data_IF_082757978183
#
_entry.id   IF_082757978183
#
_cell.length_a   1.000
_cell.length_b   1.000
_cell.length_c   1.000
_cell.angle_alpha   90.00
_cell.angle_beta   90.00
_cell.angle_gamma   90.00
#
_symmetry.space_group_name_H-M   'P 1'
#
loop_
_entity.id
_entity.type
_entity.pdbx_description
1 polymer ?
#
# COMPACT_ATOMS: atom_id res chain seq x y z
N UNK A 1 -1.05 24.90 -23.75
CA UNK A 1 -1.15 23.76 -22.52
C UNK A 1 -1.59 22.54 -23.24
N UNK A 2 -0.83 21.75 -22.96
CA UNK A 2 -1.24 20.22 -23.85
C UNK A 2 -2.40 19.61 -22.82
N UNK A 3 -3.54 19.06 -23.59
CA UNK A 3 -5.00 18.47 -22.35
C UNK A 3 -3.89 17.62 -21.32
N UNK A 4 -4.26 17.97 -19.97
CA UNK A 4 -4.09 16.52 -19.33
C UNK A 4 -4.93 15.18 -19.51
N UNK A 5 -4.11 14.21 -19.90
CA UNK A 5 -4.39 13.08 -20.36
C UNK A 5 -4.49 11.87 -19.31
N UNK A 6 -5.56 11.82 -18.87
CA UNK A 6 -6.12 10.36 -18.01
C UNK A 6 -6.03 9.06 -18.65
N UNK A 7 -5.18 8.27 -18.57
CA UNK A 7 -5.40 6.73 -19.50
C UNK A 7 -5.64 5.57 -18.52
N UNK A 8 -6.64 4.60 -18.39
CA UNK A 8 -6.91 3.62 -17.61
C UNK A 8 -5.53 2.86 -18.45
N UNK A 9 -5.13 1.91 -17.71
CA UNK A 9 -4.25 0.86 -18.24
C UNK A 9 -4.45 -0.45 -18.15
N UNK A 10 -4.31 -1.76 -18.80
CA UNK A 10 -5.15 -2.86 -18.32
C UNK A 10 -4.05 -3.44 -17.97
N UNK A 11 -3.32 -3.27 -16.85
CA UNK A 11 -2.38 -3.89 -15.68
C UNK A 11 -3.00 -3.14 -14.14
N UNK A 12 -2.27 -4.39 -13.21
CA UNK A 12 -2.36 -3.51 -11.71
C UNK A 12 -0.96 -3.16 -11.45
N UNK A 13 -0.56 -2.62 -10.86
CA UNK A 13 0.48 -2.04 -10.21
C UNK A 13 0.81 -3.11 -8.36
N UNK A 14 1.22 -3.81 -8.61
CA UNK A 14 2.04 -4.83 -7.35
C UNK A 14 3.08 -4.19 -6.63
N UNK A 15 2.83 -3.96 -5.16
CA UNK A 15 3.66 -3.58 -4.36
C UNK A 15 4.40 -4.61 -3.61
N UNK A 16 5.47 -5.08 -3.76
CA UNK A 16 5.98 -6.38 -2.94
C UNK A 16 6.33 -5.93 -1.48
N UNK A 17 6.06 -6.97 -0.31
CA UNK A 17 6.73 -6.98 0.88
C UNK A 17 8.53 -6.49 0.39
N UNK A 18 8.70 -5.64 1.56
CA UNK A 18 10.03 -5.68 1.78
C UNK A 18 10.88 -6.73 1.37
N UNK A 19 11.89 -6.66 1.09
CA UNK A 19 13.10 -7.79 0.67
C UNK A 19 12.13 -8.97 -0.04
N UNK A 20 11.40 -8.94 -0.62
CA UNK A 20 10.01 -10.12 -1.32
C UNK A 20 9.99 -9.60 -2.68
N UNK A 21 11.11 -8.82 -3.32
CA UNK A 21 10.57 -8.30 -4.55
C UNK A 21 10.57 -9.68 -5.50
N UNK A 22 12.04 -10.80 -5.57
CA UNK A 22 11.93 -11.82 -5.98
C UNK A 22 10.89 -12.36 -6.43
N UNK A 23 10.50 -12.96 -5.25
CA UNK A 23 9.33 -13.66 -4.67
C UNK A 23 7.89 -13.38 -5.40
N UNK A 24 7.80 -12.05 -5.60
CA UNK A 24 6.90 -11.00 -5.89
C UNK A 24 7.02 -11.31 -7.88
N UNK A 25 8.20 -11.57 -8.47
CA UNK A 25 8.39 -11.13 -9.63
C UNK A 25 8.14 -12.44 -10.42
N UNK A 26 8.76 -13.81 -9.73
CA UNK A 26 8.47 -14.95 -9.72
C UNK A 26 6.99 -15.68 -10.39
N UNK A 27 6.13 -15.19 -9.09
CA UNK A 27 4.53 -15.11 -8.81
C UNK A 27 3.98 -14.64 -9.88
N UNK A 28 4.54 -13.32 -10.63
CA UNK A 28 3.53 -12.83 -11.34
C UNK A 28 4.02 -12.51 -12.85
N UNK A 29 2.73 -13.32 -13.30
CA UNK A 29 3.00 -14.09 -15.09
C UNK A 29 2.79 -12.19 -15.65
N UNK A 30 3.56 -12.17 -16.87
CA UNK A 30 3.59 -11.08 -18.14
C UNK A 30 3.72 -9.86 -17.41
N UNK A 31 4.78 -9.90 -16.36
CA UNK A 31 5.41 -8.43 -16.09
C UNK A 31 6.06 -7.65 -17.17
N UNK A 32 5.52 -6.06 -16.80
CA UNK A 32 5.99 -5.16 -18.30
C UNK A 32 6.71 -4.29 -17.72
N UNK A 33 6.47 -4.09 -16.32
CA UNK A 33 7.65 -3.13 -15.66
C UNK A 33 8.53 -3.54 -14.60
N UNK A 34 9.46 -3.54 -13.66
CA UNK A 34 9.48 -3.00 -12.16
C UNK A 34 10.03 -2.01 -11.73
N UNK A 35 9.57 -1.05 -10.83
CA UNK A 35 10.10 0.12 -10.74
C UNK A 35 10.36 0.27 -8.91
N UNK A 36 11.36 -0.01 -8.60
CA UNK A 36 11.75 -0.98 -7.35
C UNK A 36 10.50 -1.87 -6.85
N UNK A 37 10.35 -1.69 -5.72
CA UNK A 37 9.51 -2.83 -5.10
C UNK A 37 7.93 -2.40 -6.22
N UNK A 38 7.86 -1.48 -6.85
CA UNK A 38 6.63 -1.65 -7.58
C UNK A 38 6.87 -2.63 -9.09
N UNK A 39 5.61 -3.27 -9.22
CA UNK A 39 5.66 -4.09 -10.32
C UNK A 39 4.34 -3.94 -11.02
N UNK A 40 4.58 -3.46 -12.47
CA UNK A 40 3.32 -3.42 -13.25
C UNK A 40 3.42 -4.68 -13.99
N UNK A 41 2.35 -5.64 -13.77
CA UNK A 41 1.93 -6.56 -14.88
C UNK A 41 0.30 -6.96 -15.13
N UNK A 42 -0.03 -8.17 -15.48
CA UNK A 42 -1.55 -8.10 -15.91
C UNK A 42 -2.03 -8.40 -14.27
N UNK A 43 -3.28 -8.05 -14.35
CA UNK A 43 -4.25 -8.25 -13.16
C UNK A 43 -4.06 -9.98 -12.88
N UNK A 44 -3.96 -9.85 -11.72
CA UNK A 44 -3.72 -11.41 -11.18
C UNK A 44 -4.01 -11.59 -9.80
N UNK A 45 -4.63 -12.87 -9.39
CA UNK A 45 -4.32 -12.77 -7.49
C UNK A 45 -2.62 -12.63 -7.74
N UNK A 46 -2.45 -12.52 -6.05
CA UNK A 46 -0.82 -12.00 -5.51
C UNK A 46 -0.84 -12.63 -3.97
N UNK A 47 0.29 -13.97 -3.80
CA UNK A 47 0.26 -13.46 -2.25
C UNK A 47 1.46 -12.76 -1.66
N UNK A 48 2.47 -12.72 -2.27
CA UNK A 48 3.79 -12.09 -2.54
C UNK A 48 3.83 -10.16 -2.42
N UNK A 49 2.52 -9.86 -3.11
CA UNK A 49 1.91 -8.43 -2.99
C UNK A 49 1.48 -8.14 -1.84
N UNK A 50 2.30 -7.04 -0.74
CA UNK A 50 2.30 -6.47 0.19
C UNK A 50 0.79 -5.44 -0.39
N UNK A 51 0.03 -4.77 -1.64
CA UNK A 51 -0.69 -4.47 -1.57
C UNK A 51 -0.62 -4.25 -3.14
N UNK A 52 -2.24 -4.06 -4.07
CA UNK A 52 -2.14 -4.40 -5.56
C UNK A 52 -3.04 -3.08 -5.63
N UNK A 53 -3.00 -2.28 -6.39
CA UNK A 53 -3.60 -1.13 -7.36
C UNK A 53 -4.30 -1.50 -8.02
N UNK A 54 -5.37 -1.59 -8.25
CA UNK A 54 -6.44 -2.07 -9.50
C UNK A 54 -6.59 -0.40 -10.25
N UNK A 55 -7.41 -0.55 -11.16
CA UNK A 55 -8.04 0.49 -12.21
C UNK A 55 -7.07 1.40 -12.52
N UNK A 56 -6.11 1.53 -12.31
CA UNK A 56 -4.87 1.95 -12.44
C UNK A 56 -4.95 3.44 -13.35
N UNK A 57 -4.55 4.12 -13.54
CA UNK A 57 -4.49 5.31 -14.51
C UNK A 57 -2.62 6.06 -14.60
N UNK A 58 -2.83 6.13 -15.63
CA UNK A 58 -1.72 7.04 -15.77
C UNK A 58 -1.90 8.31 -16.54
N UNK A 59 -0.71 9.00 -15.84
CA UNK A 59 -1.25 10.52 -15.93
C UNK A 59 -0.41 11.10 -16.66
N UNK A 60 -0.28 12.06 -17.48
CA UNK A 60 0.43 12.43 -18.38
C UNK A 60 0.28 14.01 -17.66
N UNK A 61 1.87 14.58 -17.78
CA UNK A 61 1.58 16.30 -17.03
C UNK A 61 2.73 17.04 -17.54
N UNK A 62 2.68 18.36 -17.80
CA UNK A 62 3.70 19.13 -17.75
C UNK A 62 4.42 19.73 -16.57
N UNK A 63 3.45 20.07 -15.56
CA UNK A 63 3.80 21.18 -14.39
C UNK A 63 3.80 20.45 -13.31
N UNK A 64 3.96 20.74 -11.77
CA UNK A 64 3.77 20.13 -10.80
C UNK A 64 2.12 20.78 -10.50
N UNK A 65 1.45 21.81 -10.56
CA UNK A 65 0.18 22.09 -10.52
C UNK A 65 -0.80 21.57 -11.39
N UNK A 66 -0.42 21.34 -12.99
CA UNK A 66 -1.35 20.22 -13.46
C UNK A 66 -1.26 18.88 -12.99
N UNK A 67 -0.26 18.20 -12.47
CA UNK A 67 -0.09 16.99 -11.42
C UNK A 67 -0.94 17.21 -10.16
N UNK A 68 -1.02 17.96 -9.66
CA UNK A 68 -2.00 18.13 -8.55
C UNK A 68 -3.21 18.55 -8.71
N UNK A 69 -3.55 18.92 -9.94
CA UNK A 69 -4.86 19.16 -10.24
C UNK A 69 -5.36 17.52 -10.82
N UNK A 70 -5.19 16.72 -11.23
CA UNK A 70 -5.29 15.95 -11.40
C UNK A 70 -5.90 15.01 -10.76
N UNK A 71 -4.08 14.62 -9.59
CA UNK A 71 -4.42 13.86 -8.68
C UNK A 71 -6.17 14.41 -7.99
N UNK A 72 -6.70 15.99 -7.33
CA UNK A 72 -7.55 16.01 -7.00
C UNK A 72 -8.73 15.92 -7.62
N UNK A 73 -8.76 15.77 -9.28
CA UNK A 73 -9.75 15.41 -9.98
C UNK A 73 -10.36 14.05 -9.70
N UNK A 74 -9.61 13.23 -9.47
CA UNK A 74 -9.50 11.69 -9.09
C UNK A 74 -10.04 11.26 -7.65
N UNK A 75 -9.66 11.99 -6.75
CA UNK A 75 -9.78 11.65 -5.01
C UNK A 75 -8.93 12.92 -4.19
N UNK A 76 -9.16 12.68 -3.05
CA UNK A 76 -9.26 13.88 -2.41
C UNK A 76 -7.63 13.58 -1.19
N UNK A 77 -7.72 12.29 -0.40
CA UNK A 77 -6.28 11.85 0.10
C UNK A 77 -5.87 10.71 -0.75
N UNK A 78 -4.37 11.14 -0.76
CA UNK A 78 -3.85 10.22 -1.28
C UNK A 78 -1.88 10.53 -0.57
N UNK A 79 -1.84 8.69 -0.91
CA UNK A 79 -0.57 8.14 -0.07
C UNK A 79 0.53 8.01 -1.54
N UNK A 80 1.55 8.56 -1.32
CA UNK A 80 2.51 8.72 -2.00
C UNK A 80 3.56 7.57 -1.82
N UNK A 81 3.99 6.44 -3.14
CA UNK A 81 5.20 5.57 -2.69
C UNK A 81 6.02 6.09 -3.55
N UNK A 82 7.00 6.35 -3.08
CA UNK A 82 8.72 7.10 -3.11
C UNK A 82 9.72 6.19 -4.02
N UNK A 83 9.35 5.98 -5.22
CA UNK A 83 10.48 5.80 -6.66
C UNK A 83 10.87 6.32 -7.22
N UNK A 84 11.62 6.91 -7.09
CA UNK A 84 12.83 7.90 -8.29
C UNK A 84 12.40 9.62 -7.93
N UNK A 85 12.66 10.59 -8.69
CA UNK A 85 12.06 11.96 -9.01
C UNK A 85 11.86 12.43 -7.67
N UNK A 86 12.64 12.12 -6.37
CA UNK A 86 12.19 11.88 -4.79
C UNK A 86 11.71 13.75 -5.29
N UNK A 87 12.46 14.76 -5.37
CA UNK A 87 12.44 16.38 -5.09
C UNK A 87 10.88 16.23 -6.01
N UNK A 88 10.39 16.42 -7.11
CA UNK A 88 9.52 16.41 -8.05
C UNK A 88 8.34 15.74 -6.82
N UNK A 89 8.57 14.39 -6.69
CA UNK A 89 6.71 14.09 -6.24
C UNK A 89 6.79 14.42 -4.85
N UNK A 90 8.04 14.97 -4.19
CA UNK A 90 7.36 15.91 -2.69
C UNK A 90 6.72 17.03 -3.40
N UNK A 91 7.41 18.06 -4.03
CA UNK A 91 6.56 19.24 -4.48
C UNK A 91 4.99 18.79 -4.97
N UNK A 92 5.05 17.90 -5.09
CA UNK A 92 3.70 17.26 -5.61
C UNK A 92 2.66 17.11 -4.66
N UNK A 93 3.36 16.01 -3.65
CA UNK A 93 2.75 15.93 -2.08
C UNK A 93 2.71 17.03 -1.57
N UNK A 94 3.60 18.04 -1.38
CA UNK A 94 3.16 19.20 -0.62
C UNK A 94 2.13 19.78 -1.19
N UNK A 95 1.45 19.64 -2.28
CA UNK A 95 -0.03 20.22 -2.92
C UNK A 95 -1.03 19.45 -3.00
N UNK A 96 -0.98 18.32 -2.26
CA UNK A 96 -2.34 17.27 -1.77
C UNK A 96 -2.47 17.53 -0.68
N UNK A 97 -3.81 17.01 0.06
CA UNK A 97 -4.12 16.54 1.60
C UNK A 97 -3.52 15.30 2.20
N UNK A 98 -2.47 15.95 3.26
CA UNK A 98 -2.02 15.66 4.19
C UNK A 98 -2.55 14.11 4.82
N UNK A 99 -2.19 12.56 4.60
CA UNK A 99 -2.96 11.66 4.63
C UNK A 99 -2.11 11.56 6.62
N UNK A 100 -2.78 11.52 7.33
CA UNK A 100 -2.23 11.06 8.69
C UNK A 100 -1.75 9.10 8.45
N UNK A 101 -0.75 8.77 8.18
CA UNK A 101 -0.20 6.89 8.25
C UNK A 101 -0.02 6.61 9.97
N UNK A 102 -0.85 6.89 10.66
CA UNK A 102 -0.60 6.90 11.97
C UNK A 102 -0.27 4.98 11.94
N UNK A 103 0.48 4.51 13.30
CA UNK A 103 0.06 3.20 14.13
C UNK A 103 -1.34 2.68 14.46
N UNK A 104 -1.13 1.94 14.01
CA UNK A 104 -2.24 0.73 14.61
C UNK A 104 -2.63 0.62 16.08
N UNK A 105 -3.33 1.14 16.70
CA UNK A 105 -3.55 0.79 18.38
C UNK A 105 -4.19 -0.94 18.34
N UNK A 106 -3.88 -1.68 18.81
CA UNK A 106 -4.57 -3.02 18.71
C UNK A 106 -5.81 -3.33 19.93
N UNK A 107 -7.05 -3.54 19.95
CA UNK A 107 -7.06 -4.12 18.43
C UNK A 107 -8.22 -3.15 17.61
N UNK A 108 -8.12 -2.51 17.48
CA UNK A 108 -9.07 -0.95 16.84
C UNK A 108 -7.94 -0.89 16.09
N UNK A 109 -8.56 -0.98 14.57
CA UNK A 109 -8.37 -0.71 13.43
C UNK A 109 -9.10 1.09 12.99
N UNK A 110 -8.90 2.01 13.31
CA UNK A 110 -9.82 3.47 13.18
C UNK A 110 -10.42 3.28 11.73
N UNK A 111 -11.98 3.28 11.92
CA UNK A 111 -12.18 3.95 9.72
C UNK A 111 -11.21 4.76 9.55
N UNK A 112 -10.44 3.86 7.89
CA UNK A 112 -9.53 4.92 7.40
C UNK A 112 -10.63 5.41 6.15
N UNK A 113 -10.15 6.90 5.88
CA UNK A 113 -11.12 7.79 5.01
C UNK A 113 -10.68 7.20 4.09
N UNK A 114 -11.14 7.11 2.79
CA UNK A 114 -11.31 6.72 1.50
C UNK A 114 -9.71 7.27 0.65
N UNK A 115 -8.88 6.35 0.17
CA UNK A 115 -7.48 7.30 -0.12
C UNK A 115 -7.08 6.42 -1.59
N UNK A 116 -6.27 7.17 -2.13
CA UNK A 116 -5.53 6.35 -2.85
C UNK A 116 -3.95 6.58 -3.26
N UNK A 117 -3.78 5.90 -3.76
CA UNK A 117 -2.04 5.80 -4.39
C UNK A 117 -1.64 6.18 -5.30
N UNK A 118 -0.15 6.80 -5.24
CA UNK A 118 0.08 7.30 -6.52
C UNK A 118 1.60 7.02 -6.55
N UNK A 119 2.75 7.40 -7.52
CA UNK A 119 4.02 7.20 -7.77
C UNK A 119 4.26 7.60 -8.81
N UNK A 120 5.47 8.48 -8.95
CA UNK A 120 5.79 8.96 -10.90
C UNK A 120 6.54 7.69 -11.18
N UNK A 121 6.29 7.73 -12.52
CA UNK A 121 6.50 6.46 -13.58
C UNK A 121 7.85 6.88 -13.77
N UNK A 122 7.75 8.35 -14.35
CA UNK A 122 9.04 8.75 -15.26
C UNK A 122 8.85 10.96 -14.58
N UNK A 123 9.28 11.36 -15.25
CA UNK A 123 9.30 13.01 -14.30
C UNK A 123 8.21 13.48 -14.74
N UNK A 124 7.38 13.34 -15.92
CA UNK A 124 5.69 13.65 -16.15
C UNK A 124 5.12 13.13 -16.46
N UNK A 125 4.99 11.43 -16.04
CA UNK A 125 4.23 10.75 -15.93
C UNK A 125 3.76 10.41 -14.48
N UNK A 126 2.33 10.21 -14.14
CA UNK A 126 1.99 9.64 -13.12
C UNK A 126 1.39 8.34 -12.87
N UNK A 127 1.18 7.30 -12.18
CA UNK A 127 0.66 6.12 -12.19
C UNK A 127 -0.07 6.18 -10.69
N UNK A 128 -1.56 6.30 -10.79
CA UNK A 128 -2.26 6.26 -9.55
C UNK A 128 -3.86 5.34 -9.37
N UNK A 129 -3.80 5.63 -8.42
CA UNK A 129 -5.29 4.40 -7.96
C UNK A 129 -5.60 4.71 -7.02
N UNK A 130 -7.45 4.90 -7.04
CA UNK A 130 -8.21 4.99 -6.13
C UNK A 130 -8.70 3.91 -5.52
N UNK A 131 -8.16 2.66 -5.53
CA UNK A 131 -9.03 0.81 -5.45
C UNK A 131 -7.48 0.48 -5.65
N UNK A 132 -7.19 0.25 -4.47
CA UNK A 132 -6.38 -0.27 -3.47
C UNK A 132 -6.50 -1.54 -3.13
N UNK A 133 -6.25 -3.18 -3.07
CA UNK A 133 -6.64 -4.07 -2.19
C UNK A 133 -6.70 -4.27 -1.02
N UNK A 134 -5.59 -3.22 -0.21
CA UNK A 134 -5.54 -3.30 0.62
C UNK A 134 -5.89 -2.00 1.46
N UNK A 135 -7.05 -1.69 2.31
CA UNK A 135 -7.72 -0.34 3.00
C UNK A 135 -6.56 0.09 3.94
N UNK A 136 -5.51 -0.17 4.33
CA UNK A 136 -4.20 0.06 4.78
C UNK A 136 -3.30 1.40 3.67
N UNK A 137 -3.06 2.35 4.28
CA UNK A 137 -1.63 3.06 3.42
C UNK A 137 -0.78 2.19 2.86
N UNK A 138 -0.56 1.63 1.38
CA UNK A 138 0.51 1.09 1.29
C UNK A 138 0.33 -1.17 1.59
N UNK A 139 -0.53 -1.11 1.98
CA UNK A 139 -0.60 -2.70 2.57
C UNK A 139 0.12 -2.44 3.66
N UNK A 140 0.80 -1.41 4.69
CA UNK A 140 1.50 -1.55 5.64
C UNK A 140 0.73 -1.70 7.12
N UNK A 141 0.25 -2.88 7.98
CA UNK A 141 0.10 -2.59 9.13
C UNK A 141 1.47 -2.49 9.96
N UNK A 142 1.26 -1.40 10.13
CA UNK A 142 2.24 -0.75 11.66
C UNK A 142 1.93 -0.85 12.52
N UNK A 143 1.32 -1.72 13.83
CA UNK A 143 0.96 -1.09 15.30
C UNK A 143 1.98 -0.58 16.08
N UNK A 144 1.43 0.29 17.18
CA UNK A 144 1.71 0.41 18.38
C UNK A 144 2.04 -0.86 18.53
N UNK A 145 3.11 -1.08 19.78
CA UNK A 145 4.18 -2.04 19.64
C UNK A 145 3.95 -2.01 21.58
N UNK A 146 3.57 -3.19 21.84
CA UNK A 146 3.67 -3.65 23.48
C UNK A 146 5.27 -3.99 23.68
N UNK A 147 6.25 -3.00 24.14
CA UNK A 147 7.08 -4.20 24.73
C UNK A 147 7.70 -4.05 25.68
N UNK A 148 6.92 -4.54 26.78
CA UNK A 148 6.81 -5.29 28.38
C UNK A 148 6.25 -6.54 28.09
N UNK A 149 5.36 -7.09 27.87
CA UNK A 149 4.82 -8.45 28.08
C UNK A 149 5.33 -9.73 27.35
N UNK A 150 5.14 -9.39 25.70
CA UNK A 150 5.21 -10.66 25.11
C UNK A 150 6.77 -10.58 25.15
N UNK A 151 7.56 -11.67 24.68
CA UNK A 151 8.50 -12.12 24.82
C UNK A 151 9.47 -11.44 23.38
N UNK A 152 9.14 -11.53 22.55
CA UNK A 152 9.28 -11.05 21.31
C UNK A 152 8.09 -10.24 20.08
N UNK A 153 8.43 -10.03 19.27
CA UNK A 153 7.61 -9.43 17.79
C UNK A 153 6.68 -9.81 17.61
N UNK A 154 6.75 -11.41 17.20
CA UNK A 154 5.71 -12.57 16.74
C UNK A 154 4.66 -11.95 16.93
N UNK A 155 4.01 -11.80 17.81
CA UNK A 155 2.08 -11.63 18.08
C UNK A 155 2.27 -10.32 17.35
N UNK A 156 2.99 -9.49 16.43
CA UNK A 156 2.42 -8.38 15.58
C UNK A 156 1.89 -8.77 14.31
N UNK A 157 2.36 -10.47 13.89
CA UNK A 157 1.76 -11.09 12.52
C UNK A 157 0.34 -11.98 13.12
N UNK A 158 0.12 -12.02 14.51
CA UNK A 158 -1.26 -12.40 14.47
C UNK A 158 -2.04 -11.33 14.96
N UNK A 159 -1.72 -10.19 15.08
CA UNK A 159 -2.47 -8.87 15.36
C UNK A 159 -3.04 -8.48 13.39
N UNK A 160 -1.65 -8.57 12.61
CA UNK A 160 -2.36 -8.08 11.68
C UNK A 160 -3.15 -9.00 10.76
N UNK A 161 -2.89 -10.59 10.99
CA UNK A 161 -4.28 -11.41 10.58
C UNK A 161 -5.83 -11.17 11.59
N UNK A 162 -5.70 -10.96 12.25
CA UNK A 162 -6.92 -10.64 13.32
C UNK A 162 -7.22 -9.07 12.52
N UNK A 163 -6.24 -7.87 12.39
CA UNK A 163 -6.77 -6.86 11.69
C UNK A 163 -7.10 -6.45 10.17
N UNK A 164 -6.64 -7.92 9.52
CA UNK A 164 -6.72 -7.91 7.87
C UNK A 164 -8.05 -8.66 7.81
N UNK A 165 -8.22 -9.68 8.72
CA UNK A 165 -9.54 -10.16 8.30
C UNK A 165 -10.65 -9.93 9.08
N UNK A 166 -10.49 -8.71 9.93
CA UNK A 166 -11.41 -8.37 10.94
C UNK A 166 -12.31 -9.05 11.67
N UNK A 167 -11.33 -10.39 12.11
CA UNK A 167 -11.56 -10.95 12.99
C UNK A 167 -10.65 -11.50 14.47
N UNK A 168 -11.53 -11.55 15.86
CA UNK A 168 -10.83 -10.99 16.67
C UNK A 168 -11.51 -12.45 18.11
N UNK A 169 -10.48 -13.20 17.99
CA UNK A 169 -11.14 -14.35 19.67
C UNK A 169 -11.46 -13.72 20.67
N UNK A 170 -12.69 -13.88 21.43
CA UNK A 170 -12.95 -13.71 22.58
C UNK A 170 -12.87 -14.12 23.55
N UNK A 171 -13.43 -14.12 24.63
CA UNK A 171 -12.61 -15.22 26.02
C UNK A 171 -13.08 -16.32 26.31
N UNK A 172 -13.91 -16.76 25.59
CA UNK A 172 -14.27 -18.03 25.32
C UNK A 172 -14.13 -19.12 24.15
N UNK A 173 -13.09 -18.11 23.47
CA UNK A 173 -12.94 -18.77 22.37
C UNK A 173 -11.95 -20.08 22.77
N UNK A 174 -11.88 -21.39 22.03
CA UNK A 174 -10.91 -22.02 22.28
C UNK A 174 -9.56 -21.67 21.27
N UNK A 175 -8.32 -21.81 21.48
CA UNK A 175 -6.88 -21.00 20.92
C UNK A 175 -5.97 -22.10 21.07
N UNK A 176 -5.62 -22.87 20.00
CA UNK A 176 -4.35 -23.97 19.91
C UNK A 176 -3.19 -23.23 18.98
N UNK A 177 -2.02 -23.05 19.97
CA UNK A 177 -0.74 -22.36 19.42
C UNK A 177 -0.03 -23.55 19.32
N UNK A 178 0.27 -24.33 17.77
CA UNK A 178 1.19 -25.14 17.23
C UNK A 178 2.74 -25.04 17.72
N UNK A 179 3.32 -25.35 18.42
CA UNK A 179 5.07 -25.06 17.92
C UNK A 179 5.29 -23.34 18.85
N UNK A 180 4.06 -23.68 20.16
CA UNK A 180 4.04 -21.88 20.23
C UNK A 180 5.59 -21.24 20.96
N UNK A 181 6.53 -22.18 21.21
CA UNK A 181 7.48 -21.69 22.29
C UNK A 181 8.75 -20.58 21.00
N UNK A 182 9.20 -19.53 21.96
CA UNK A 182 8.68 -19.39 23.09
C UNK A 182 7.66 -18.41 23.74
N UNK A 183 6.59 -18.40 23.08
CA UNK A 183 5.60 -18.11 23.61
C UNK A 183 4.61 -16.91 22.58
N UNK A 184 5.65 -16.51 21.38
CA UNK A 184 5.58 -15.06 21.03
C UNK A 184 3.55 -14.94 20.32
N UNK A 185 3.08 -15.68 20.13
CA UNK A 185 1.84 -15.78 19.93
C UNK A 185 0.90 -16.36 20.93
N UNK A 186 1.04 -17.10 21.56
CA UNK A 186 0.30 -17.29 23.46
C UNK A 186 0.30 -15.77 24.27
#
# INVERSE_FOLDING_TARGET
>A
MSPLTINKIPHHVFLAHKDFSTELLDELSAVVQQLDRLVIAKPQPSIWAQDVWRDVVEIKFESISQAIQALRALGKNWIFFPHKFYRRANLIQEGLQTVAVNRIPFPNLKPIQPFGCWTLHDANTILASTNTQKNVPLGAYEFIENKQIPPNRAYLKLWEVFTSLNFFPDKKSLCLDLGASPGGWT
#
